data_IF_303192960059
#
_entry.id   IF_303192960059
#
_cell.length_a   1.000
_cell.length_b   1.000
_cell.length_c   1.000
_cell.angle_alpha   90.00
_cell.angle_beta   90.00
_cell.angle_gamma   90.00
#
_symmetry.space_group_name_H-M   'P 1'
#
loop_
_entity.id
_entity.type
_entity.pdbx_description
1 polymer ?
#
# COMPACT_ATOMS: atom_id res chain seq x y z
N UNK A 1 3.36 13.61 -1.67
CA UNK A 1 4.17 13.72 -0.29
C UNK A 1 5.12 14.20 -0.89
N UNK A 2 5.91 15.23 -0.45
CA UNK A 2 7.64 15.52 -0.82
C UNK A 2 8.34 14.34 -0.42
N UNK A 3 9.22 14.17 -1.67
CA UNK A 3 11.04 13.29 -1.24
C UNK A 3 11.70 13.92 -1.25
N UNK A 4 12.52 14.08 -0.33
CA UNK A 4 12.87 12.81 0.53
C UNK A 4 12.26 13.32 1.92
N UNK A 5 11.76 14.30 2.06
CA UNK A 5 11.20 15.18 3.31
C UNK A 5 10.27 14.41 4.23
N UNK A 6 9.16 13.42 3.27
CA UNK A 6 8.13 12.76 3.35
C UNK A 6 7.22 13.83 3.94
N UNK A 7 7.46 15.19 3.83
CA UNK A 7 6.04 16.22 3.87
C UNK A 7 4.83 16.03 3.47
N UNK A 8 3.34 15.57 3.72
CA UNK A 8 2.12 16.04 3.55
C UNK A 8 2.05 17.16 2.31
N UNK A 9 2.24 17.19 1.36
CA UNK A 9 1.53 18.30 0.35
C UNK A 9 0.48 18.48 -0.10
N UNK A 10 -0.23 17.64 -0.09
CA UNK A 10 -2.05 17.05 -0.32
C UNK A 10 -2.50 16.09 0.05
N UNK A 11 -3.65 16.15 0.41
CA UNK A 11 -4.47 15.06 1.11
C UNK A 11 -5.83 15.17 0.66
N UNK A 12 -6.74 13.88 0.08
CA UNK A 12 -7.72 14.06 -0.51
C UNK A 12 -8.99 12.49 0.07
N UNK A 13 -9.90 13.02 0.39
CA UNK A 13 -11.20 11.90 0.42
C UNK A 13 -11.97 12.14 0.13
N UNK A 14 -12.45 10.85 -0.16
CA UNK A 14 -13.53 10.66 -0.86
C UNK A 14 -14.83 9.61 0.18
N UNK A 15 -15.80 9.75 0.20
CA UNK A 15 -16.92 8.64 0.60
C UNK A 15 -16.98 7.40 -0.24
N UNK A 16 -17.37 6.08 0.19
CA UNK A 16 -17.04 5.12 -0.87
C UNK A 16 -18.12 3.74 -0.29
N UNK A 17 -19.28 3.61 -0.63
CA UNK A 17 -20.03 3.09 -0.42
C UNK A 17 -19.51 1.13 -1.02
N UNK A 18 -19.48 0.14 0.11
CA UNK A 18 -19.26 -0.85 -0.58
C UNK A 18 -19.93 -1.94 -0.74
N UNK A 19 -20.85 -1.93 -1.28
CA UNK A 19 -21.93 -2.79 -1.46
C UNK A 19 -21.83 -4.37 -1.72
N UNK A 20 -21.17 -4.56 -2.02
CA UNK A 20 -19.97 -5.99 -2.67
C UNK A 20 -19.45 -6.71 -1.02
N UNK A 21 -20.27 -7.86 -1.16
CA UNK A 21 -19.68 -8.69 -0.32
C UNK A 21 -18.01 -9.24 0.21
N UNK A 22 -17.50 -9.25 1.06
CA UNK A 22 -15.92 -9.08 1.69
C UNK A 22 -15.29 -10.82 0.79
N UNK A 23 -15.21 -10.89 0.00
CA UNK A 23 -14.31 -12.13 -0.77
C UNK A 23 -12.98 -12.32 -0.74
N UNK A 24 -12.24 -13.05 -0.13
CA UNK A 24 -10.64 -12.69 0.16
C UNK A 24 -10.26 -13.02 -0.94
N UNK A 25 -8.82 -12.03 -1.47
CA UNK A 25 -8.34 -11.98 -2.73
C UNK A 25 -9.46 -10.97 -3.87
N UNK A 26 -10.47 -10.28 -3.72
CA UNK A 26 -11.07 -9.27 -4.17
C UNK A 26 -11.74 -8.02 -3.74
N UNK A 27 -10.48 -8.06 -2.87
CA UNK A 27 -10.28 -6.27 -2.39
C UNK A 27 -10.32 -5.36 -3.00
N UNK A 28 -9.95 -5.53 -4.64
CA UNK A 28 -9.28 -4.65 -5.36
C UNK A 28 -10.77 -3.99 -5.91
N UNK A 29 -11.62 -4.75 -6.40
CA UNK A 29 -12.90 -4.59 -6.76
C UNK A 29 -14.13 -3.67 -6.06
N UNK A 30 -13.30 -3.34 -4.50
CA UNK A 30 -14.03 -2.90 -3.72
C UNK A 30 -13.47 -1.15 -3.65
N UNK A 31 -11.98 -1.46 -3.71
CA UNK A 31 -11.26 0.17 -3.51
C UNK A 31 -11.00 0.60 -4.55
N UNK A 32 -10.79 -0.13 -5.52
CA UNK A 32 -10.02 0.68 -7.08
C UNK A 32 -11.26 1.87 -7.63
N UNK A 33 -12.61 1.63 -7.40
CA UNK A 33 -13.20 2.62 -8.12
C UNK A 33 -13.13 4.13 -6.76
N UNK A 34 -12.26 3.83 -5.77
CA UNK A 34 -12.40 5.07 -5.39
C UNK A 34 -11.36 5.56 -5.25
N UNK A 35 -10.05 4.73 -5.61
CA UNK A 35 -8.81 5.39 -5.67
C UNK A 35 -8.59 6.39 -6.88
N UNK A 36 -9.44 5.38 -7.99
CA UNK A 36 -9.38 6.01 -9.85
C UNK A 36 -10.10 7.53 -9.34
N UNK A 37 -10.97 7.82 -8.47
CA UNK A 37 -11.75 8.91 -8.79
C UNK A 37 -10.78 10.36 -7.48
N UNK A 38 -9.78 8.97 -6.45
CA UNK A 38 -9.27 10.22 -6.06
C UNK A 38 -8.33 10.75 -7.10
N UNK A 39 -7.31 10.14 -7.59
CA UNK A 39 -6.48 9.79 -8.30
C UNK A 39 -6.76 11.19 -9.66
N UNK A 40 -7.82 10.73 -10.37
CA UNK A 40 -8.56 11.73 -11.55
C UNK A 40 -8.53 13.39 -11.05
N UNK A 41 -9.34 13.43 -9.52
CA UNK A 41 -9.49 14.85 -9.53
C UNK A 41 -8.71 15.22 -8.81
N UNK A 42 -7.01 14.66 -8.55
CA UNK A 42 -5.29 14.81 -7.85
C UNK A 42 -5.17 15.76 -9.43
N UNK A 43 -4.95 14.75 -10.48
CA UNK A 43 -4.62 15.00 -11.70
C UNK A 43 -5.45 16.34 -12.40
N UNK A 44 -6.59 16.96 -11.98
CA UNK A 44 -7.47 18.05 -12.76
C UNK A 44 -7.11 19.13 -12.07
N UNK A 45 -6.55 18.57 -10.43
CA UNK A 45 -6.62 20.10 -9.34
C UNK A 45 -5.28 20.43 -9.37
N UNK A 46 -4.45 19.66 -9.43
CA UNK A 46 -3.27 19.66 -9.09
C UNK A 46 -2.33 18.87 -9.71
N UNK A 47 -2.61 19.06 -10.74
CA UNK A 47 -1.47 18.29 -12.01
C UNK A 47 0.32 18.25 -11.21
N UNK A 48 0.63 19.36 -10.62
CA UNK A 48 2.28 19.77 -10.14
C UNK A 48 2.36 18.90 -9.18
N UNK A 49 1.19 18.37 -8.47
CA UNK A 49 1.97 17.20 -7.18
C UNK A 49 1.24 15.94 -7.68
N UNK A 50 1.26 15.59 -8.77
CA UNK A 50 1.19 14.06 -9.35
C UNK A 50 2.03 13.42 -8.82
N UNK A 51 2.24 12.22 -7.95
CA UNK A 51 2.98 11.40 -7.62
C UNK A 51 4.01 10.42 -8.71
N UNK A 52 4.65 10.52 -8.47
CA UNK A 52 5.98 9.92 -9.34
C UNK A 52 5.93 8.31 -9.30
N UNK A 53 5.64 8.01 -7.50
CA UNK A 53 4.87 6.60 -7.87
C UNK A 53 4.18 6.93 -6.07
N UNK A 54 3.05 5.52 -6.65
CA UNK A 54 2.06 5.24 -5.88
C UNK A 54 2.33 4.00 -4.77
N UNK A 55 2.66 4.37 -3.35
CA UNK A 55 2.73 3.49 -2.72
C UNK A 55 0.99 2.69 -2.22
N UNK A 56 0.67 1.69 -2.30
CA UNK A 56 -1.09 1.15 -2.26
C UNK A 56 -0.68 0.33 -0.78
N UNK A 57 -2.00 0.42 0.22
CA UNK A 57 -1.80 -0.48 0.81
C UNK A 57 -2.67 -1.32 1.12
N UNK A 58 -1.75 -2.50 0.21
CA UNK A 58 -2.30 -4.06 -0.46
C UNK A 58 -1.33 -4.59 -1.09
N UNK A 59 -1.77 -5.78 -1.82
CA UNK A 59 -1.17 -6.53 -2.37
C UNK A 59 -0.69 -5.69 -4.18
N UNK A 60 0.43 -6.12 -4.56
CA UNK A 60 0.55 -5.73 -6.30
C UNK A 60 0.40 -7.35 -6.49
N UNK A 61 1.76 -7.64 -7.07
CA UNK A 61 1.81 -9.13 -7.58
C UNK A 61 1.90 -10.30 -6.62
N UNK A 62 2.07 -9.91 -5.53
CA UNK A 62 2.08 -10.65 -4.18
C UNK A 62 0.66 -11.14 -3.62
N UNK A 63 -0.18 -11.85 -4.96
CA UNK A 63 -1.03 -12.33 -4.63
C UNK A 63 -1.60 -13.70 -5.12
N UNK A 64 -2.45 -14.59 -4.85
CA UNK A 64 -3.10 -15.68 -5.30
C UNK A 64 -3.62 -15.65 -6.90
N UNK A 65 -4.17 -14.83 -7.49
CA UNK A 65 -3.89 -14.71 -8.79
C UNK A 65 -3.10 -13.87 -9.50
N UNK A 66 -1.71 -12.94 -8.77
CA UNK A 66 -1.01 -12.61 -9.20
C UNK A 66 -1.07 -10.77 -9.76
N UNK A 67 -2.27 -10.65 -9.15
CA UNK A 67 -3.22 -9.01 -9.46
C UNK A 67 -3.74 -8.64 -8.24
N UNK A 68 -3.41 -8.54 -6.73
CA UNK A 68 -3.81 -7.31 -6.24
C UNK A 68 -4.21 -5.90 -6.09
N UNK A 69 -4.39 -5.26 -5.39
CA UNK A 69 -5.26 -4.02 -5.13
C UNK A 69 -4.34 -2.51 -6.28
N UNK A 70 -2.70 -2.89 -5.63
CA UNK A 70 -1.89 -1.78 -6.35
C UNK A 70 -1.54 -2.14 -7.83
N UNK A 71 -1.64 -3.58 -7.80
CA UNK A 71 -1.38 -4.12 -9.63
C UNK A 71 -2.76 -3.67 -10.83
N UNK A 72 -3.97 -3.90 -10.07
CA UNK A 72 -5.14 -3.66 -10.56
C UNK A 72 -5.02 -1.52 -10.97
N UNK A 73 -4.90 -1.27 -9.56
CA UNK A 73 -4.89 0.12 -9.19
C UNK A 73 -4.11 0.92 -10.31
N UNK A 74 -2.68 0.74 -10.60
CA UNK A 74 -1.50 1.09 -11.23
C UNK A 74 -2.05 0.72 -12.90
N UNK A 75 -2.27 -0.32 -13.18
CA UNK A 75 -2.57 -0.73 -14.31
C UNK A 75 -3.99 0.28 -15.10
N UNK A 76 -4.90 0.24 -14.18
CA UNK A 76 -6.47 1.01 -14.67
C UNK A 76 -5.72 2.45 -14.96
N UNK A 77 -4.51 2.84 -14.47
CA UNK A 77 -4.39 4.84 -14.14
C UNK A 77 -3.50 4.86 -15.06
N UNK A 78 -2.38 3.91 -16.17
CA UNK A 78 -1.29 3.65 -16.26
C UNK A 78 -0.33 4.59 -15.49
N UNK A 79 -0.24 3.84 -14.33
CA UNK A 79 1.20 4.52 -13.26
C UNK A 79 1.57 3.65 -11.98
N UNK A 80 2.79 4.41 -12.02
CA UNK A 80 4.10 3.39 -11.47
C UNK A 80 3.02 2.86 -10.13
N UNK A 81 3.35 1.56 -9.41
CA UNK A 81 2.69 1.48 -7.70
C UNK A 81 2.98 0.51 -7.33
N UNK A 82 3.45 0.36 -6.14
CA UNK A 82 4.14 -0.59 -5.18
C UNK A 82 2.91 -1.17 -3.69
N UNK A 83 2.45 -2.22 -4.17
CA UNK A 83 1.93 -2.98 -3.05
C UNK A 83 2.93 -3.19 -1.71
N UNK A 84 2.14 -2.48 -0.78
CA UNK A 84 2.92 -2.68 0.24
C UNK A 84 2.01 -3.58 1.34
N UNK A 85 1.91 -4.44 1.43
CA UNK A 85 0.99 -5.64 2.41
C UNK A 85 1.39 -5.71 4.04
N UNK A 86 0.48 -5.24 4.65
CA UNK A 86 0.56 -4.99 6.60
C UNK A 86 0.55 -6.66 6.65
N UNK A 87 0.02 -7.68 6.35
CA UNK A 87 -0.04 -8.82 6.91
C UNK A 87 0.08 -9.64 5.38
N UNK A 88 0.76 -10.93 5.43
CA UNK A 88 1.43 -12.13 4.65
C UNK A 88 -0.11 -12.85 3.94
N UNK A 89 -0.30 -12.78 2.42
CA UNK A 89 -0.98 -13.65 1.87
C UNK A 89 -0.55 -14.63 1.26
N UNK A 90 -0.84 -16.13 1.64
CA UNK A 90 -0.14 -17.33 0.95
C UNK A 90 -0.65 -17.42 -0.49
N UNK A 91 0.60 -17.49 -1.38
CA UNK A 91 0.75 -17.46 -2.57
C UNK A 91 1.27 -18.88 -3.20
N UNK A 92 1.53 -19.28 -3.68
CA UNK A 92 2.55 -19.90 -4.49
C UNK A 92 3.37 -21.02 -3.22
N UNK A 93 1.90 -21.79 -2.78
CA UNK A 93 2.82 -22.90 -1.47
C UNK A 93 3.55 -22.27 -0.31
N UNK A 94 3.65 -20.52 -0.55
CA UNK A 94 4.03 -20.23 0.21
C UNK A 94 3.06 -19.72 1.53
N UNK A 95 3.69 -19.51 2.47
CA UNK A 95 2.86 -19.71 4.13
C UNK A 95 3.43 -18.58 5.30
N UNK A 96 2.56 -17.99 5.82
CA UNK A 96 2.43 -17.08 6.74
C UNK A 96 3.76 -17.71 7.82
N UNK A 97 3.80 -19.00 8.30
CA UNK A 97 4.58 -19.64 9.01
C UNK A 97 6.35 -19.58 8.47
N UNK A 98 6.52 -19.92 6.94
CA UNK A 98 7.46 -20.02 5.86
C UNK A 98 8.64 -18.70 5.83
N UNK A 99 7.24 -17.59 6.09
CA UNK A 99 7.99 -16.01 5.94
C UNK A 99 8.40 -15.40 6.90
N UNK A 100 7.68 -16.38 8.22
CA UNK A 100 8.25 -16.22 9.41
C UNK A 100 9.53 -16.61 9.68
N UNK A 101 9.82 -17.75 9.45
CA UNK A 101 11.05 -18.35 9.62
C UNK A 101 11.85 -18.16 8.91
N UNK A 102 12.05 -17.54 7.43
CA UNK A 102 12.71 -16.99 7.05
C UNK A 102 13.30 -15.27 7.20
N UNK A 103 12.00 -15.20 7.95
CA UNK A 103 12.65 -13.62 8.72
C UNK A 103 13.23 -13.60 9.96
N UNK A 104 13.32 -15.37 10.83
CA UNK A 104 13.72 -14.99 12.07
C UNK A 104 15.42 -15.28 11.69
N UNK A 105 15.52 -16.38 10.29
CA UNK A 105 16.87 -16.90 9.68
C UNK A 105 17.83 -15.48 9.38
N UNK A 106 16.94 -14.70 8.43
CA UNK A 106 17.52 -13.25 8.29
C UNK A 106 17.99 -12.05 9.34
N UNK A 107 17.03 -12.22 10.47
CA UNK A 107 17.70 -11.26 11.72
C UNK A 107 19.08 -12.21 12.32
N UNK A 108 19.23 -13.19 12.11
CA UNK A 108 20.26 -14.31 12.77
C UNK A 108 21.84 -13.50 12.35
N UNK A 109 21.42 -13.38 11.11
CA UNK A 109 22.46 -13.19 9.89
C UNK A 109 22.60 -11.50 9.90
N UNK A 110 21.76 -10.31 10.60
CA UNK A 110 21.81 -9.13 10.33
C UNK A 110 21.13 -8.49 8.91
N UNK A 111 20.18 -8.95 8.60
CA UNK A 111 19.54 -9.00 7.66
C UNK A 111 17.83 -8.32 7.73
N UNK A 112 17.09 -7.53 7.43
CA UNK A 112 15.87 -6.86 7.74
C UNK A 112 15.51 -7.07 6.00
N UNK A 113 15.81 -7.81 5.23
CA UNK A 113 14.85 -7.96 3.90
C UNK A 113 15.14 -9.39 3.70
N UNK A 114 14.35 -9.94 3.07
CA UNK A 114 14.27 -11.62 2.56
C UNK A 114 13.27 -11.41 1.35
N UNK A 115 13.22 -11.86 0.44
CA UNK A 115 13.13 -12.36 -1.37
C UNK A 115 11.99 -13.51 -0.73
N UNK A 116 10.67 -13.19 -1.40
CA UNK A 116 10.01 -14.26 -1.33
C UNK A 116 9.60 -14.81 -2.66
N UNK A 117 9.95 -15.86 -2.28
CA UNK A 117 10.39 -17.00 -3.81
C UNK A 117 9.76 -18.30 -3.64
N UNK A 118 8.10 -18.68 -4.30
CA UNK A 118 7.35 -19.43 -4.33
C UNK A 118 8.05 -20.84 -4.49
N UNK A 119 7.05 -21.49 -4.55
CA UNK A 119 7.58 -23.04 -4.91
C UNK A 119 7.68 -23.34 -6.59
N UNK A 120 7.07 -22.70 -6.90
CA UNK A 120 7.36 -22.60 -8.65
C UNK A 120 8.67 -21.71 -9.24
N UNK A 121 9.39 -21.52 -8.04
CA UNK A 121 10.50 -20.43 -7.90
C UNK A 121 10.36 -19.21 -8.33
N UNK A 122 8.93 -18.42 -8.89
CA UNK A 122 8.74 -17.07 -9.22
C UNK A 122 9.08 -16.45 -8.20
N UNK A 123 9.73 -15.08 -8.14
CA UNK A 123 9.61 -14.52 -7.04
C UNK A 123 8.39 -13.36 -6.95
N UNK A 124 7.61 -13.26 -5.71
CA UNK A 124 6.44 -12.60 -5.68
C UNK A 124 6.50 -11.40 -4.69
N UNK A 125 7.79 -10.65 -4.22
CA UNK A 125 7.60 -10.06 -3.21
C UNK A 125 9.20 -9.86 -2.70
N UNK A 126 9.05 -9.20 -1.40
CA UNK A 126 9.77 -9.14 -0.28
C UNK A 126 9.18 -8.81 1.24
N UNK A 127 9.96 -9.21 2.16
CA UNK A 127 9.42 -8.85 3.81
C UNK A 127 10.48 -7.80 3.72
N UNK A 128 10.17 -6.75 4.48
CA UNK A 128 10.85 -5.60 4.55
C UNK A 128 10.70 -5.77 6.48
N UNK A 129 11.95 -5.27 7.07
CA UNK A 129 11.67 -4.61 8.70
C UNK A 129 12.44 -3.50 8.03
N UNK A 130 12.25 -2.51 7.19
CA UNK A 130 13.15 -1.28 7.14
C UNK A 130 13.63 -0.39 8.50
N UNK A 131 13.04 -0.40 9.43
CA UNK A 131 13.06 0.69 10.59
C UNK A 131 13.98 -0.40 11.91
N UNK A 132 14.72 0.39 12.30
CA UNK A 132 15.80 -0.36 13.26
C UNK A 132 14.35 -0.71 14.54
N UNK A 133 14.25 -2.01 14.74
CA UNK A 133 13.45 -2.12 16.13
C UNK A 133 12.20 -2.96 15.32
N UNK A 134 11.79 -2.54 14.40
CA UNK A 134 10.89 -3.37 13.79
C UNK A 134 10.84 -4.97 13.66
N UNK A 135 9.73 -5.42 14.63
CA UNK A 135 9.50 -7.03 14.20
C UNK A 135 8.71 -7.58 13.50
N UNK A 136 8.07 -6.73 13.10
CA UNK A 136 6.65 -7.12 12.36
C UNK A 136 6.95 -6.73 10.65
N UNK A 137 7.38 -7.43 9.75
CA UNK A 137 7.42 -6.76 8.50
C UNK A 137 6.15 -6.35 7.88
N UNK A 138 6.29 -5.56 6.68
CA UNK A 138 5.97 -5.37 5.62
C UNK A 138 6.25 -6.29 4.52
N UNK A 139 5.05 -6.47 2.66
CA UNK A 139 5.38 -7.59 2.73
C UNK A 139 5.22 -6.50 1.41
N UNK A 140 6.62 -5.88 0.63
CA UNK A 140 6.39 -5.30 -0.71
C UNK A 140 6.73 -5.92 -2.10
N UNK A 141 5.42 -5.25 -2.74
CA UNK A 141 5.64 -6.69 -3.99
C UNK A 141 5.48 -5.71 -5.30
N UNK A 142 5.82 -5.57 -6.73
CA UNK A 142 5.34 -4.72 -7.71
C UNK A 142 4.49 -4.77 -7.93
N UNK A 143 3.60 -3.55 -7.87
CA UNK A 143 2.25 -3.03 -8.01
C UNK A 143 2.58 -2.88 -9.86
N UNK A 144 2.56 -1.95 -10.73
CA UNK A 144 2.80 -1.73 -11.95
C UNK A 144 4.36 -0.92 -12.68
N UNK A 145 4.56 -1.00 -13.39
CA UNK A 145 6.03 -0.21 -14.39
C UNK A 145 7.32 -0.22 -13.31
N UNK A 146 7.05 -1.51 -12.15
CA UNK A 146 8.41 -1.12 -11.32
C UNK A 146 9.38 -2.40 -11.14
N UNK A 147 10.40 -2.06 -10.94
CA UNK A 147 11.15 -3.77 -10.49
C UNK A 147 10.69 -3.81 -9.09
N UNK A 148 11.14 -5.50 -8.58
CA UNK A 148 10.68 -5.33 -6.95
C UNK A 148 11.95 -4.86 -6.20
N UNK A 149 13.31 -4.49 -6.99
CA UNK A 149 14.07 -4.05 -6.10
C UNK A 149 13.89 -2.48 -6.15
N UNK A 150 13.91 -2.00 -7.28
CA UNK A 150 13.14 -0.32 -6.78
C UNK A 150 12.10 -0.26 -5.86
N UNK A 151 10.86 -1.16 -5.72
CA UNK A 151 9.90 -0.93 -5.24
C UNK A 151 10.37 -1.43 -3.60
N UNK A 152 10.88 -1.92 -3.30
CA UNK A 152 12.08 -2.37 -2.16
C UNK A 152 12.73 -0.76 -1.61
N UNK A 153 13.60 -0.64 -2.11
CA UNK A 153 14.37 0.77 -2.03
C UNK A 153 13.63 1.57 -1.31
N UNK A 154 12.44 2.26 -2.60
CA UNK A 154 11.07 3.65 -2.47
C UNK A 154 10.82 2.81 -0.94
N UNK A 155 9.91 1.42 -0.93
CA UNK A 155 9.35 1.69 0.03
C UNK A 155 10.13 1.78 1.97
N UNK A 156 11.33 1.59 1.69
CA UNK A 156 12.75 1.80 2.79
C UNK A 156 12.68 2.89 2.91
N UNK A 157 13.06 3.64 1.92
CA UNK A 157 13.40 5.37 2.02
C UNK A 157 12.02 6.03 2.52
N UNK A 158 10.56 5.71 2.07
CA UNK A 158 10.10 5.98 2.61
C UNK A 158 9.60 5.35 4.35
N UNK A 159 10.40 4.64 4.41
CA UNK A 159 9.93 4.11 5.78
C UNK A 159 10.70 4.25 7.45
N UNK A 160 9.81 5.67 7.69
CA UNK A 160 10.32 6.07 9.03
C UNK A 160 9.71 5.40 10.18
N UNK A 161 8.90 4.40 9.88
CA UNK A 161 8.69 3.39 11.07
C UNK A 161 8.15 2.21 10.27
N UNK A 162 7.18 1.18 11.00
CA UNK A 162 6.99 -0.18 10.14
C UNK A 162 6.19 0.25 9.23
N UNK A 163 5.31 0.91 8.69
CA UNK A 163 4.81 1.26 7.78
C UNK A 163 5.04 2.63 7.06
N UNK A 164 5.62 2.39 5.34
CA UNK A 164 5.70 3.46 4.71
C UNK A 164 4.89 4.79 5.04
N UNK A 165 5.59 5.97 5.22
CA UNK A 165 5.11 7.62 5.85
C UNK A 165 4.14 8.01 5.00
N UNK A 166 3.98 7.40 3.61
CA UNK A 166 2.84 7.67 2.87
C UNK A 166 1.41 6.67 3.24
N UNK A 167 1.46 5.80 3.29
CA UNK A 167 0.48 4.77 3.72
C UNK A 167 0.33 5.19 5.17
N UNK A 168 1.14 5.63 5.85
CA UNK A 168 1.09 5.55 7.01
C UNK A 168 -0.42 6.96 7.48
N UNK A 169 0.27 8.20 7.10
CA UNK A 169 -0.28 9.37 6.77
C UNK A 169 -1.70 9.45 6.36
N UNK A 170 -1.93 8.06 5.17
CA UNK A 170 -3.69 8.02 4.19
C UNK A 170 -4.90 7.34 5.28
N UNK A 171 -4.07 6.13 6.16
CA UNK A 171 -4.60 5.31 6.81
C UNK A 171 -4.85 6.32 8.53
N UNK A 172 -3.75 7.36 9.12
CA UNK A 172 -4.71 7.80 10.19
C UNK A 172 -5.75 8.89 9.94
N UNK A 173 -5.35 9.72 8.99
CA UNK A 173 -5.92 10.86 8.32
C UNK A 173 -7.51 9.78 8.02
N UNK A 174 -7.61 8.72 7.09
CA UNK A 174 -9.19 8.13 6.96
C UNK A 174 -9.68 7.75 8.25
N UNK A 175 -8.90 7.56 9.40
CA UNK A 175 -9.40 7.09 10.56
C UNK A 175 -9.86 8.58 11.77
N UNK A 176 -9.48 9.06 11.44
CA UNK A 176 -9.98 10.35 11.95
C UNK A 176 -11.14 10.80 11.08
N UNK A 177 -11.20 11.01 10.03
CA UNK A 177 -12.39 11.34 9.22
C UNK A 177 -14.05 10.21 9.84
N UNK A 178 -13.39 9.07 10.02
CA UNK A 178 -14.25 7.87 10.54
C UNK A 178 -14.81 7.93 11.85
N UNK A 179 -14.02 8.83 13.03
CA UNK A 179 -14.06 9.02 14.66
C UNK A 179 -14.74 10.16 14.15
N UNK A 180 -14.92 11.33 13.60
CA UNK A 180 -15.61 12.27 13.28
C UNK A 180 -17.08 11.93 13.08
N UNK A 181 -17.10 10.82 12.23
CA UNK A 181 -18.49 10.23 12.38
C UNK A 181 -19.29 9.54 13.45
N UNK A 182 -18.44 9.25 14.06
CA UNK A 182 -18.45 7.76 15.28
C UNK A 182 -19.28 8.75 16.34
N UNK A 183 -18.38 9.85 16.77
CA UNK A 183 -18.34 11.25 17.29
C UNK A 183 -19.90 11.41 17.52
N UNK A 184 -20.26 11.93 15.85
CA UNK A 184 -20.98 13.07 15.14
C UNK A 184 -22.74 12.19 15.42
N UNK A 185 -22.05 10.69 15.57
CA UNK A 185 -23.69 9.40 15.26
C UNK A 185 -24.42 9.62 14.20
N UNK A 186 -23.18 10.19 12.80
CA UNK A 186 -23.74 10.70 11.33
C UNK A 186 -22.57 10.03 10.64
N UNK A 187 -23.03 9.52 9.69
CA UNK A 187 -22.19 9.22 8.79
C UNK A 187 -22.22 10.51 7.51
N UNK A 188 -21.07 11.42 7.11
CA UNK A 188 -21.02 12.29 5.68
C UNK A 188 -21.02 11.07 4.29
N UNK A 189 -22.39 10.90 4.02
CA UNK A 189 -21.90 10.51 2.75
C UNK A 189 -21.93 11.39 1.22
N UNK A 190 -21.60 12.42 1.40
CA UNK A 190 -21.38 13.80 0.50
C UNK A 190 -20.06 14.32 0.54
N UNK A 191 -19.31 13.16 1.58
CA UNK A 191 -17.35 13.59 1.96
C UNK A 191 -16.77 13.77 0.48
N UNK A 192 -16.55 14.59 -0.31
CA UNK A 192 -15.32 15.51 -0.99
C UNK A 192 -14.57 16.46 -0.50
N UNK A 193 -13.28 16.17 0.08
CA UNK A 193 -12.54 16.54 0.86
C UNK A 193 -11.50 16.71 0.02
N UNK A 194 -11.03 18.21 -0.05
CA UNK A 194 -9.38 18.25 -0.46
C UNK A 194 -8.78 19.22 0.45
N UNK A 195 -6.91 19.38 0.53
CA UNK A 195 -6.41 20.17 1.08
C UNK A 195 -5.18 19.81 0.62
N UNK A 196 -4.87 20.95 0.48
CA UNK A 196 -3.17 21.09 -0.43
C UNK A 196 -2.80 22.19 0.82
N UNK A 197 -1.31 21.59 0.98
CA UNK A 197 -0.44 23.03 1.69
C UNK A 197 0.49 23.92 0.66
N UNK A 198 0.12 24.60 1.20
CA UNK A 198 0.83 26.12 0.36
C UNK A 198 1.97 26.12 0.61
#
# INVERSE_FOLDING_TARGET
MAYPSLTVLYEAFTYVSLPAPYIAGFLAFREVPALTKLYEDLSRRRPDLLPDVTLVDGNGILHPQGFGLASHFGVLMDIQTIGVGKTFLHVDGLTKPDVKGLMAKAREENRDLVTLTGKSGKVWGAALCGTAGVKNPVYVSVGHMLSLDSSVEIAQACSQYRVPEPIRQADLRSREVIRRWESAGAVDTTLDLYHASE
#
